data_IF_121159555277
#
_entry.id   IF_121159555277
#
_cell.length_a   1.000
_cell.length_b   1.000
_cell.length_c   1.000
_cell.angle_alpha   90.00
_cell.angle_beta   90.00
_cell.angle_gamma   90.00
#
_symmetry.space_group_name_H-M   'P 1'
#
loop_
_entity.id
_entity.type
_entity.pdbx_description
1 polymer ?
#
# COMPACT_ATOMS: atom_id res chain seq x y z
N UNK A 1 -3.03 16.92 -14.74
CA UNK A 1 -3.34 18.00 -13.30
C UNK A 1 -2.49 17.23 -12.35
N UNK A 2 -1.67 18.24 -11.53
CA UNK A 2 -1.37 17.47 -10.62
C UNK A 2 -2.47 17.79 -9.52
N UNK A 3 -2.99 16.52 -9.04
CA UNK A 3 -4.08 16.98 -7.94
C UNK A 3 -3.43 17.73 -6.59
N UNK A 4 -3.17 18.70 -6.32
CA UNK A 4 -2.91 18.89 -4.62
C UNK A 4 -3.97 18.32 -3.80
N UNK A 5 -2.45 17.89 -3.12
CA UNK A 5 -2.87 16.98 -1.94
C UNK A 5 -3.92 17.91 -0.97
N UNK A 6 -4.78 17.43 -0.42
CA UNK A 6 -5.81 17.98 0.28
C UNK A 6 -5.47 17.21 1.51
N UNK A 7 -5.15 17.96 2.70
CA UNK A 7 -4.87 17.79 3.90
C UNK A 7 -6.66 17.72 4.18
N UNK A 8 -6.17 16.17 5.66
CA UNK A 8 -7.54 16.27 5.94
C UNK A 8 -7.78 17.18 7.58
N UNK A 9 -8.89 17.76 7.60
CA UNK A 9 -9.61 18.58 8.70
C UNK A 9 -8.81 17.91 9.90
N UNK A 10 -8.90 16.85 10.29
CA UNK A 10 -7.91 16.27 11.33
C UNK A 10 -6.19 16.63 11.48
N UNK A 11 -5.86 16.87 10.62
CA UNK A 11 -4.40 17.17 10.04
C UNK A 11 -3.77 18.96 11.11
N UNK A 12 -5.28 19.39 11.21
CA UNK A 12 -5.35 20.98 11.34
C UNK A 12 -5.94 21.01 12.79
N UNK A 13 -5.76 19.68 13.04
CA UNK A 13 -6.48 20.11 14.79
C UNK A 13 -5.26 19.17 15.83
N UNK A 14 -4.81 20.33 16.65
CA UNK A 14 -3.71 19.81 17.40
C UNK A 14 -3.65 18.79 18.27
N UNK A 15 -5.09 18.03 18.72
CA UNK A 15 -4.80 17.07 19.34
C UNK A 15 -4.84 15.80 18.28
N UNK A 16 -5.17 15.47 16.86
CA UNK A 16 -5.09 14.65 16.10
C UNK A 16 -3.30 14.67 16.36
N UNK A 17 -2.11 14.85 16.94
CA UNK A 17 -1.02 14.99 17.10
C UNK A 17 -0.94 14.00 18.38
N UNK A 18 -1.94 14.00 19.35
CA UNK A 18 -1.41 13.14 20.62
C UNK A 18 -2.33 11.97 20.49
N UNK A 19 -1.77 10.74 20.68
CA UNK A 19 -2.98 9.46 20.91
C UNK A 19 -3.66 9.56 22.16
N UNK A 20 -4.88 9.56 21.98
CA UNK A 20 -6.19 9.79 22.43
C UNK A 20 -6.29 8.99 23.24
N UNK A 21 -6.72 9.17 24.78
CA UNK A 21 -6.73 8.46 26.06
C UNK A 21 -8.17 7.76 25.47
N UNK A 22 -9.08 7.85 25.42
CA UNK A 22 -10.56 7.83 25.08
C UNK A 22 -10.47 6.34 23.91
N UNK A 23 -10.97 5.25 24.00
CA UNK A 23 -10.79 3.90 23.09
C UNK A 23 -11.68 4.36 21.55
N UNK A 24 -13.03 4.73 21.75
CA UNK A 24 -13.57 5.14 20.43
C UNK A 24 -13.02 6.40 19.83
N UNK A 25 -12.34 7.48 20.74
CA UNK A 25 -11.52 8.73 20.07
C UNK A 25 -10.44 7.72 19.35
N UNK A 26 -9.95 7.05 20.21
CA UNK A 26 -8.20 6.62 19.35
C UNK A 26 -8.34 5.23 18.46
N UNK A 27 -9.69 5.03 17.97
CA UNK A 27 -10.06 4.56 17.27
C UNK A 27 -10.23 5.01 15.85
N UNK A 28 -10.96 6.07 15.92
CA UNK A 28 -11.13 7.38 14.75
C UNK A 28 -10.01 7.60 14.56
N UNK A 29 -9.08 8.36 15.40
CA UNK A 29 -7.96 8.76 15.34
C UNK A 29 -6.89 8.33 14.25
N UNK A 30 -7.12 6.35 14.77
CA UNK A 30 -5.69 5.31 13.59
C UNK A 30 -6.61 5.66 12.35
N UNK A 31 -7.86 5.22 12.45
CA UNK A 31 -8.48 5.29 11.01
C UNK A 31 -8.37 6.33 9.98
N UNK A 32 -8.19 7.80 10.68
CA UNK A 32 -7.79 9.12 10.00
C UNK A 32 -6.03 8.96 9.65
N UNK A 33 -5.82 8.73 11.09
CA UNK A 33 -3.73 8.57 10.37
C UNK A 33 -3.76 7.68 9.09
N UNK A 34 -4.25 6.12 9.23
CA UNK A 34 -4.14 5.33 8.11
C UNK A 34 -4.67 5.62 7.05
N UNK A 35 -5.53 6.52 6.72
CA UNK A 35 -6.12 6.92 5.77
C UNK A 35 -5.00 8.21 5.40
N UNK A 36 -4.81 9.44 5.96
CA UNK A 36 -3.42 9.84 5.53
C UNK A 36 -2.36 9.38 4.92
N UNK A 37 -1.55 8.13 6.11
CA UNK A 37 -0.44 7.92 5.22
C UNK A 37 -0.29 7.38 3.60
N UNK A 38 -1.91 5.98 3.45
CA UNK A 38 -2.11 5.86 2.34
C UNK A 38 -2.04 6.59 0.99
N UNK A 39 -3.25 8.15 1.89
CA UNK A 39 -3.29 8.91 0.87
C UNK A 39 -2.34 9.80 0.51
N UNK A 40 -1.05 9.99 1.13
CA UNK A 40 0.68 10.80 1.15
C UNK A 40 1.29 10.06 0.70
N UNK A 41 1.26 8.25 0.86
CA UNK A 41 2.46 7.93 0.23
C UNK A 41 1.80 7.56 -1.18
N UNK A 42 0.88 7.35 -1.90
CA UNK A 42 -0.28 7.23 -3.03
C UNK A 42 0.73 8.73 -3.41
N UNK A 43 0.37 9.47 -3.23
CA UNK A 43 0.50 10.91 -3.71
C UNK A 43 2.20 11.07 -4.48
N UNK A 44 2.95 11.06 -3.42
CA UNK A 44 4.69 11.08 -3.45
C UNK A 44 5.02 9.97 -3.95
N UNK A 45 4.21 8.87 -4.42
CA UNK A 45 4.58 7.39 -5.16
C UNK A 45 6.04 7.21 -4.19
N UNK A 46 6.13 7.19 -3.30
CA UNK A 46 6.90 6.48 -1.96
C UNK A 46 6.23 5.15 -1.22
N UNK A 47 6.95 4.07 -1.97
CA UNK A 47 6.66 2.79 -0.86
C UNK A 47 7.43 2.45 -0.26
N UNK A 48 8.87 2.88 0.61
CA UNK A 48 9.39 2.41 1.61
C UNK A 48 10.14 3.80 1.88
N UNK A 49 10.21 3.57 3.57
CA UNK A 49 10.96 4.57 4.30
C UNK A 49 11.48 4.00 5.66
N UNK A 50 12.00 4.64 6.38
CA UNK A 50 12.09 5.02 7.63
C UNK A 50 11.53 5.53 8.91
N UNK A 51 11.18 4.52 10.16
CA UNK A 51 10.29 5.66 10.81
C UNK A 51 11.25 6.52 11.09
N UNK A 52 12.53 7.38 11.25
CA UNK A 52 13.01 8.28 11.15
C UNK A 52 12.70 8.81 10.25
N UNK A 53 12.44 9.03 8.99
CA UNK A 53 12.71 9.76 7.89
C UNK A 53 10.87 9.75 7.87
N UNK A 54 9.71 8.81 8.30
CA UNK A 54 8.82 9.54 8.53
C UNK A 54 8.71 10.54 9.39
N UNK A 55 9.04 10.78 10.87
CA UNK A 55 8.94 11.26 11.68
C UNK A 55 9.32 12.82 11.62
N UNK A 56 10.55 12.93 10.50
CA UNK A 56 10.59 14.13 10.08
C UNK A 56 9.98 14.83 8.93
N UNK A 57 9.14 13.83 7.98
CA UNK A 57 8.48 14.34 7.28
C UNK A 57 6.90 14.83 7.28
N UNK A 58 6.48 16.43 6.66
CA UNK A 58 5.60 16.42 6.57
C UNK A 58 4.10 15.65 6.85
N UNK A 59 4.57 14.41 6.98
CA UNK A 59 3.07 13.27 7.24
C UNK A 59 2.53 13.47 8.79
N UNK A 60 3.94 13.32 9.46
CA UNK A 60 4.16 13.54 10.76
C UNK A 60 4.23 14.55 11.42
N UNK A 61 5.00 15.73 10.93
CA UNK A 61 5.43 16.88 11.45
C UNK A 61 4.17 17.96 11.06
N UNK A 62 3.72 18.74 11.76
CA UNK A 62 2.96 19.92 11.19
C UNK A 62 4.14 21.17 11.51
N UNK A 63 4.61 21.51 10.70
CA UNK A 63 5.53 22.71 11.46
C UNK A 63 4.56 23.99 11.77
N UNK A 64 3.75 24.02 10.61
CA UNK A 64 2.92 25.19 10.61
C UNK A 64 1.97 25.45 11.97
N UNK A 65 1.38 23.94 12.60
CA UNK A 65 0.80 24.34 13.93
C UNK A 65 1.79 23.70 15.00
N UNK A 66 3.03 23.37 14.60
CA UNK A 66 3.86 23.29 15.64
C UNK A 66 3.31 21.76 16.50
N UNK A 67 2.62 21.15 15.99
CA UNK A 67 2.38 19.50 16.32
C UNK A 67 3.39 18.86 15.87
N UNK A 68 3.98 17.78 16.06
CA UNK A 68 4.48 16.38 15.70
C UNK A 68 3.81 15.05 16.75
N UNK A 69 3.61 13.85 15.96
CA UNK A 69 3.48 13.09 16.47
C UNK A 69 4.93 12.02 17.28
N UNK A 70 4.36 11.92 18.33
CA UNK A 70 5.87 11.38 18.92
C UNK A 70 5.76 9.58 18.13
N UNK A 71 6.92 9.35 18.49
CA UNK A 71 7.54 8.05 17.64
C UNK A 71 6.80 6.63 18.12
N UNK A 72 6.63 6.98 19.55
CA UNK A 72 5.80 6.06 19.88
C UNK A 72 4.35 5.73 19.52
N UNK A 73 3.61 6.64 19.10
CA UNK A 73 2.21 7.00 17.87
C UNK A 73 2.68 6.50 16.59
N UNK A 74 3.50 7.07 16.06
CA UNK A 74 3.63 6.70 14.56
C UNK A 74 3.98 4.75 14.84
N UNK A 75 4.89 4.13 15.51
CA UNK A 75 4.96 2.58 15.28
C UNK A 75 3.51 2.61 15.81
N UNK A 76 2.55 2.88 16.87
CA UNK A 76 0.86 2.41 17.12
C UNK A 76 0.23 2.33 15.35
N UNK A 77 -0.07 3.76 14.43
CA UNK A 77 0.08 3.61 13.39
C UNK A 77 0.38 3.00 12.19
N UNK A 78 1.76 2.29 12.15
CA UNK A 78 2.34 1.88 11.43
C UNK A 78 2.07 0.04 11.44
N UNK A 79 1.82 -0.11 12.93
CA UNK A 79 1.73 -1.30 13.79
C UNK A 79 -0.33 -1.91 13.00
N UNK A 80 -1.16 -0.48 12.70
CA UNK A 80 -2.53 -0.83 12.66
C UNK A 80 -2.87 -0.93 10.87
N UNK A 81 -1.54 -0.01 10.52
CA UNK A 81 -1.32 -0.40 8.87
C UNK A 81 -1.29 -1.91 8.59
N UNK A 82 -0.18 -2.40 9.42
CA UNK A 82 0.28 -3.82 8.77
C UNK A 82 -0.41 -4.73 9.27
N UNK A 83 -1.76 -4.71 10.48
CA UNK A 83 -2.82 -5.29 10.73
C UNK A 83 -3.80 -5.23 9.48
N UNK A 84 -3.81 -4.09 9.16
CA UNK A 84 -5.00 -3.99 8.03
C UNK A 84 -4.17 -4.39 6.70
N UNK A 85 -3.27 -4.72 6.69
CA UNK A 85 -2.23 -5.78 5.25
C UNK A 85 -1.82 -4.26 4.25
N UNK A 86 -1.76 -3.33 4.87
CA UNK A 86 -0.96 -2.04 4.06
C UNK A 86 0.07 -1.50 4.56
N UNK A 87 0.73 -2.39 5.45
CA UNK A 87 2.44 -2.26 5.93
C UNK A 87 2.96 -3.74 5.76
N UNK A 88 4.04 -3.65 4.96
CA UNK A 88 5.33 -4.90 6.00
C UNK A 88 6.39 -4.36 6.62
N UNK A 89 7.22 -4.65 7.44
CA UNK A 89 8.02 -4.44 8.56
C UNK A 89 9.19 -5.02 7.37
N UNK A 90 10.35 -4.11 7.17
CA UNK A 90 11.76 -4.50 6.34
C UNK A 90 12.82 -5.23 6.74
N UNK A 91 12.67 -5.07 7.68
CA UNK A 91 13.65 -5.77 9.16
C UNK A 91 13.00 -6.09 10.33
N UNK A 92 14.09 -6.45 11.22
CA UNK A 92 13.50 -7.08 12.24
C UNK A 92 13.12 -6.56 13.45
N UNK A 93 13.94 -5.11 13.52
CA UNK A 93 14.12 -3.69 13.97
C UNK A 93 12.98 -2.96 14.54
N UNK A 94 12.08 -2.96 13.08
CA UNK A 94 11.00 -2.46 12.83
C UNK A 94 11.72 -0.90 12.37
N UNK A 95 12.36 -0.64 12.27
CA UNK A 95 12.81 0.68 11.86
C UNK A 95 12.60 1.32 10.38
N UNK A 96 12.50 0.31 9.21
CA UNK A 96 12.44 0.21 8.49
C UNK A 96 10.93 -0.78 7.76
N UNK A 97 10.27 0.69 6.61
CA UNK A 97 8.38 -0.13 6.41
C UNK A 97 8.62 -0.02 5.06
N UNK A 98 7.88 -0.82 4.78
CA UNK A 98 7.32 -0.02 3.09
C UNK A 98 5.57 -0.50 3.46
N UNK A 99 4.96 0.74 2.37
CA UNK A 99 3.68 0.79 2.31
C UNK A 99 3.17 0.79 1.17
N UNK A 100 2.07 -0.27 0.95
CA UNK A 100 1.22 -0.13 0.25
C UNK A 100 -0.01 0.15 -0.15
N UNK A 101 -0.03 1.80 -0.69
CA UNK A 101 -1.35 2.25 -0.62
C UNK A 101 -2.89 1.42 -1.03
N UNK A 102 -2.44 0.48 -2.46
CA UNK A 102 -3.60 -0.49 -2.30
C UNK A 102 -2.75 -2.05 -1.94
N UNK A 103 -3.92 -2.78 -1.22
CA UNK A 103 -3.20 -4.49 -1.02
C UNK A 103 -3.00 -5.14 -2.07
N UNK A 104 -1.90 -5.81 -1.77
CA UNK A 104 -1.58 -7.17 -2.71
C UNK A 104 -2.77 -7.87 -3.23
N UNK A 105 -4.17 -8.45 -2.20
CA UNK A 105 -5.23 -8.99 -2.15
C UNK A 105 -6.29 -8.04 -3.36
N UNK A 106 -5.98 -6.86 -2.85
CA UNK A 106 -7.01 -5.70 -3.73
C UNK A 106 -6.26 -5.64 -5.57
N UNK A 107 -5.18 -5.85 -5.83
CA UNK A 107 -4.39 -5.58 -6.80
C UNK A 107 -4.64 -7.41 -7.29
N UNK A 108 -4.22 -7.99 -6.71
CA UNK A 108 -4.83 -9.39 -7.06
C UNK A 108 -6.29 -9.65 -7.71
N UNK A 109 -7.48 -9.08 -7.09
CA UNK A 109 -8.63 -9.18 -7.24
C UNK A 109 -8.63 -8.39 -9.14
N UNK A 110 -7.88 -7.34 -9.09
CA UNK A 110 -8.21 -6.28 -10.36
C UNK A 110 -7.49 -7.05 -11.38
N UNK A 111 -6.65 -7.96 -11.22
CA UNK A 111 -6.01 -8.67 -12.38
C UNK A 111 -6.79 -9.78 -12.69
N UNK A 112 -7.45 -10.73 -11.53
CA UNK A 112 -8.35 -11.47 -11.67
C UNK A 112 -9.46 -11.12 -12.52
N UNK A 113 -10.19 -10.25 -11.91
CA UNK A 113 -11.45 -9.65 -12.65
C UNK A 113 -11.04 -9.21 -14.21
N UNK A 114 -9.83 -8.83 -14.41
CA UNK A 114 -9.29 -8.42 -15.87
C UNK A 114 -9.15 -9.55 -17.07
N UNK A 115 -8.13 -10.56 -16.05
CA UNK A 115 -8.46 -12.17 -16.92
C UNK A 115 -9.71 -12.71 -17.14
N UNK A 116 -10.73 -12.75 -16.06
CA UNK A 116 -11.97 -13.43 -16.45
C UNK A 116 -12.25 -12.72 -17.32
N UNK A 117 -12.55 -10.84 -17.53
CA UNK A 117 -13.33 -10.31 -18.48
C UNK A 117 -12.91 -10.49 -19.78
N UNK A 118 -11.54 -10.60 -20.20
CA UNK A 118 -10.79 -10.91 -21.06
C UNK A 118 -11.01 -11.75 -21.86
N UNK A 119 -11.38 -13.08 -21.20
CA UNK A 119 -11.89 -14.76 -21.82
C UNK A 119 -10.21 -15.04 -21.51
N UNK A 120 -9.27 -14.69 -21.08
CA UNK A 120 -8.59 -15.36 -21.11
C UNK A 120 -8.01 -16.37 -19.77
N UNK A 121 -8.88 -16.49 -18.83
CA UNK A 121 -8.44 -17.69 -17.88
C UNK A 121 -8.22 -19.24 -18.53
N UNK A 122 -7.89 -20.11 -17.63
CA UNK A 122 -6.99 -20.83 -18.16
C UNK A 122 -5.34 -20.44 -19.31
N UNK A 123 -5.06 -19.16 -19.16
CA UNK A 123 -3.97 -18.48 -19.79
C UNK A 123 -2.84 -18.47 -18.90
N UNK A 124 -1.71 -18.58 -19.61
CA UNK A 124 -0.40 -17.63 -18.44
C UNK A 124 0.06 -16.94 -18.85
N UNK A 125 0.17 -16.25 -18.52
CA UNK A 125 0.93 -14.56 -18.57
C UNK A 125 2.30 -14.93 -18.30
N UNK A 126 3.37 -13.70 -18.86
CA UNK A 126 4.68 -13.19 -18.57
C UNK A 126 4.08 -12.21 -16.99
N UNK A 127 4.98 -11.86 -16.12
CA UNK A 127 4.96 -10.69 -15.40
C UNK A 127 5.14 -9.58 -16.53
N UNK A 128 5.77 -9.51 -17.71
CA UNK A 128 5.72 -7.72 -18.15
C UNK A 128 4.32 -7.98 -19.13
N UNK A 129 3.71 -9.05 -19.42
CA UNK A 129 2.42 -8.92 -20.48
C UNK A 129 1.15 -8.31 -19.26
N UNK A 130 1.28 -8.52 -18.03
CA UNK A 130 0.62 -7.86 -16.85
C UNK A 130 0.74 -6.81 -16.82
N UNK A 131 2.03 -6.42 -16.86
CA UNK A 131 2.38 -4.65 -16.48
C UNK A 131 3.02 -3.43 -17.46
N UNK A 132 3.02 -4.44 -18.34
CA UNK A 132 3.79 -3.63 -19.82
C UNK A 132 3.54 -3.87 -21.10
N UNK A 133 2.46 -5.17 -20.83
CA UNK A 133 1.39 -5.19 -22.46
C UNK A 133 0.46 -4.10 -22.84
N UNK A 134 0.10 -4.20 -24.25
CA UNK A 134 -0.62 -2.74 -24.91
C UNK A 134 -2.34 -3.79 -24.16
N UNK A 135 -2.33 -5.10 -24.34
CA UNK A 135 -4.28 -5.42 -23.37
C UNK A 135 -4.02 -4.57 -22.00
N UNK A 136 -3.09 -3.92 -21.37
CA UNK A 136 -3.26 -3.84 -19.93
C UNK A 136 -3.45 -2.19 -19.97
N UNK A 137 -2.84 -1.20 -20.79
CA UNK A 137 -2.43 -0.25 -20.85
C UNK A 137 -4.14 0.33 -20.32
N UNK A 138 -4.61 0.71 -20.59
CA UNK A 138 -5.99 1.28 -19.21
C UNK A 138 -5.82 0.25 -18.16
N UNK A 139 -5.56 -0.52 -17.50
CA UNK A 139 -6.32 -1.22 -16.37
C UNK A 139 -4.81 -0.72 -14.78
N UNK A 140 -5.68 -0.14 -14.08
CA UNK A 140 -5.16 -0.21 -12.83
C UNK A 140 -3.53 -0.34 -12.72
N UNK A 141 -3.41 -1.30 -12.96
CA UNK A 141 -2.37 -2.62 -12.40
C UNK A 141 -0.90 -2.15 -13.78
N UNK A 142 -1.53 -1.53 -14.83
CA UNK A 142 -0.56 -0.87 -15.58
C UNK A 142 0.64 -0.40 -15.14
N UNK A 143 1.86 -0.73 -15.19
CA UNK A 143 2.92 -0.50 -14.47
C UNK A 143 3.10 -0.69 -13.48
N UNK A 144 2.82 -1.29 -12.65
CA UNK A 144 2.67 -1.98 -11.35
C UNK A 144 4.28 -2.74 -11.10
N UNK A 145 4.76 -1.88 -10.22
CA UNK A 145 6.25 -2.33 -9.57
C UNK A 145 6.21 -4.20 -9.27
N UNK A 146 7.13 -4.93 -10.11
CA UNK A 146 7.36 -6.22 -9.84
C UNK A 146 6.73 -6.86 -8.09
N UNK A 147 7.92 -5.96 -7.48
CA UNK A 147 7.47 -6.57 -6.19
C UNK A 147 6.21 -6.53 -5.33
N UNK A 148 5.51 -5.62 -5.77
CA UNK A 148 3.92 -5.43 -5.84
C UNK A 148 3.04 -6.34 -6.61
N UNK A 149 3.25 -6.57 -7.59
CA UNK A 149 2.67 -7.50 -8.62
C UNK A 149 3.27 -8.69 -8.12
N UNK A 150 4.31 -8.95 -7.42
CA UNK A 150 4.48 -10.80 -7.12
C UNK A 150 3.74 -10.56 -5.90
N UNK A 151 3.68 -9.91 -5.01
CA UNK A 151 2.27 -10.39 -4.01
C UNK A 151 1.42 -10.41 -4.14
N UNK A 152 0.19 -9.77 -5.11
CA UNK A 152 -0.64 -9.53 -5.67
C UNK A 152 -0.99 -10.97 -6.19
N UNK A 153 0.04 -11.88 -7.07
CA UNK A 153 -0.18 -13.02 -7.69
C UNK A 153 0.37 -13.71 -6.58
N UNK A 154 0.96 -13.82 -5.36
CA UNK A 154 1.04 -14.71 -4.03
C UNK A 154 0.06 -14.82 -3.77
N UNK A 155 -1.05 -13.89 -3.53
CA UNK A 155 -2.22 -13.79 -2.87
C UNK A 155 -3.10 -14.62 -3.54
N UNK A 156 -3.43 -14.20 -5.06
CA UNK A 156 -4.42 -15.40 -5.95
C UNK A 156 -4.00 -16.86 -5.36
N UNK A 157 -2.69 -16.82 -5.80
CA UNK A 157 -2.03 -18.14 -5.57
C UNK A 157 -2.77 -19.02 -4.02
N UNK A 158 -2.58 -18.01 -3.17
CA UNK A 158 -2.88 -18.78 -2.00
C UNK A 158 -4.92 -18.90 -1.84
N UNK A 159 -5.12 -17.88 -3.02
CA UNK A 159 -6.99 -18.14 -2.92
C UNK A 159 -7.17 -19.20 -4.10
N UNK A 160 -6.13 -20.18 -4.58
CA UNK A 160 -6.28 -20.69 -5.56
C UNK A 160 -7.06 -20.72 -7.03
N UNK A 161 -6.66 -19.03 -7.99
CA UNK A 161 -6.71 -18.68 -8.69
C UNK A 161 -5.62 -18.42 -9.42
N UNK A 162 -4.49 -18.76 -9.16
CA UNK A 162 -3.67 -18.42 -9.76
C UNK A 162 -2.31 -19.34 -9.46
N UNK A 163 -1.32 -19.63 -10.21
CA UNK A 163 -0.16 -20.63 -9.85
C UNK A 163 0.98 -19.74 -10.92
N UNK A 164 2.17 -19.34 -9.50
CA UNK A 164 3.21 -18.84 -10.12
C UNK A 164 4.60 -19.71 -10.53
N UNK A 165 4.67 -19.61 -11.81
CA UNK A 165 5.49 -20.34 -13.04
C UNK A 165 6.69 -19.80 -12.76
N UNK A 166 7.59 -20.47 -11.94
CA UNK A 166 9.42 -19.96 -12.31
C UNK A 166 10.12 -20.55 -13.42
N UNK A 167 10.24 -20.03 -14.14
CA UNK A 167 10.98 -20.24 -15.67
C UNK A 167 12.53 -20.39 -15.43
N UNK A 168 13.35 -21.21 -16.18
CA UNK A 168 15.08 -20.85 -16.19
C UNK A 168 15.13 -19.39 -16.53
N UNK A 169 14.24 -18.72 -17.48
CA UNK A 169 14.82 -17.30 -18.16
C UNK A 169 13.86 -16.25 -17.44
N UNK A 170 12.73 -16.67 -16.71
CA UNK A 170 11.76 -15.21 -16.25
C UNK A 170 10.65 -16.17 -15.22
N UNK A 171 9.94 -15.10 -15.00
CA UNK A 171 8.50 -15.64 -14.11
C UNK A 171 7.44 -15.59 -15.20
N UNK A 172 6.65 -16.42 -14.36
CA UNK A 172 5.01 -16.29 -15.49
C UNK A 172 3.99 -16.82 -14.60
N UNK A 173 2.61 -16.66 -14.68
CA UNK A 173 1.39 -16.84 -13.84
C UNK A 173 0.74 -17.70 -14.51
N UNK A 174 0.18 -18.73 -14.61
CA UNK A 174 -1.19 -19.46 -14.59
C UNK A 174 -2.31 -18.98 -14.07
N UNK A 175 -3.29 -18.45 -14.57
CA UNK A 175 -4.70 -18.24 -13.94
C UNK A 175 -5.51 -19.43 -14.27
N UNK A 176 -6.29 -19.90 -12.96
CA UNK A 176 -7.26 -20.62 -13.18
C UNK A 176 -8.73 -20.35 -13.31
#
# INVERSE_FOLDING_TARGET
MAMSFEWPWQYRFPPFFTLQPNVDTRQKQLAAWCSLVLSFCRLHKQSSMTVMEAQESPLFNNVKLQRKLPVESIQIVLEELRKKGNLEWLDKNKSSFLIMWRRPEEWGKLIYQWVSRSGQNNSVFTLYELTSGEDTEDEEFHGLDEATLLRALQALQQEHKAEIITVSDGRGVKFF
#
